data_IF_164568365911
#
_entry.id   IF_164568365911
#
_cell.length_a   1.000
_cell.length_b   1.000
_cell.length_c   1.000
_cell.angle_alpha   90.00
_cell.angle_beta   90.00
_cell.angle_gamma   90.00
#
_symmetry.space_group_name_H-M   'P 1'
#
loop_
_entity.id
_entity.type
_entity.pdbx_description
1 polymer ?
#
# COMPACT_ATOMS: atom_id res chain seq x y z
N UNK A 1 41.25 26.37 -6.57
CA UNK A 1 40.45 26.73 -5.18
C UNK A 1 39.29 27.38 -5.80
N UNK A 2 39.04 27.24 -6.67
CA UNK A 2 37.71 27.85 -7.25
C UNK A 2 36.47 27.04 -7.12
N UNK A 3 36.87 25.79 -7.24
CA UNK A 3 35.87 24.72 -7.06
C UNK A 3 35.47 24.44 -5.63
N UNK A 4 36.48 24.76 -4.64
CA UNK A 4 35.80 24.06 -3.34
C UNK A 4 35.10 24.57 -2.89
N UNK A 5 34.18 26.11 -3.19
CA UNK A 5 33.40 26.70 -2.49
C UNK A 5 32.20 26.18 -3.20
N UNK A 6 32.23 26.02 -4.83
CA UNK A 6 30.93 25.27 -4.71
C UNK A 6 30.62 23.74 -4.63
N UNK A 7 31.66 23.04 -4.09
CA UNK A 7 31.57 21.99 -3.52
C UNK A 7 30.85 21.59 -2.24
N UNK A 8 31.42 22.99 -1.31
CA UNK A 8 30.91 23.44 -0.10
C UNK A 8 29.45 23.54 0.07
N UNK A 9 29.01 24.08 -0.99
CA UNK A 9 27.43 24.37 -1.69
C UNK A 9 26.78 23.53 -1.82
N UNK A 10 26.98 22.05 -2.46
CA UNK A 10 26.26 21.15 -2.72
C UNK A 10 26.21 19.90 -1.87
N UNK A 11 27.16 19.86 -0.66
CA UNK A 11 27.02 19.25 0.52
C UNK A 11 26.10 19.31 1.85
N UNK A 12 25.94 21.02 1.61
CA UNK A 12 24.70 21.34 2.51
C UNK A 12 23.51 21.08 2.22
N UNK A 13 22.88 21.41 1.13
CA UNK A 13 21.45 21.03 -0.14
C UNK A 13 21.74 19.62 0.47
N UNK A 14 22.94 18.91 0.17
CA UNK A 14 22.68 17.05 0.35
C UNK A 14 22.15 17.03 1.73
N UNK A 15 22.99 18.07 2.86
CA UNK A 15 22.33 17.37 3.99
C UNK A 15 20.98 17.65 4.61
N UNK A 16 20.77 19.20 4.06
CA UNK A 16 19.13 19.62 4.73
C UNK A 16 18.06 18.91 4.19
N UNK A 17 18.52 17.97 3.10
CA UNK A 17 17.07 16.78 2.90
C UNK A 17 17.17 15.61 3.61
N UNK A 18 17.73 15.23 4.75
CA UNK A 18 17.73 14.35 5.43
C UNK A 18 17.23 14.24 6.84
N UNK A 19 16.39 15.44 7.21
CA UNK A 19 15.51 15.58 8.32
C UNK A 19 14.50 16.08 8.76
N UNK A 20 14.15 15.77 7.53
CA UNK A 20 12.43 15.60 7.86
C UNK A 20 11.87 14.05 8.04
N UNK A 21 12.11 13.73 8.74
CA UNK A 21 11.01 12.87 10.23
C UNK A 21 10.67 13.82 11.18
N UNK A 22 9.67 14.25 10.67
CA UNK A 22 8.96 15.31 11.52
C UNK A 22 7.61 13.84 12.32
N UNK A 23 8.55 13.31 13.35
CA UNK A 23 7.65 12.24 14.17
C UNK A 23 6.53 13.46 14.79
N UNK A 24 5.22 13.28 14.15
CA UNK A 24 4.06 14.08 14.70
C UNK A 24 3.55 13.86 16.16
N UNK A 25 3.55 14.88 16.95
CA UNK A 25 3.49 14.14 18.59
C UNK A 25 2.37 13.31 18.51
N UNK A 26 2.13 12.15 19.50
CA UNK A 26 0.96 11.76 19.31
C UNK A 26 -0.16 12.45 19.64
N UNK A 27 -0.88 12.57 19.39
CA UNK A 27 -2.65 13.68 19.52
C UNK A 27 -3.46 12.94 20.04
N UNK A 28 -3.39 12.93 20.85
CA UNK A 28 -4.50 11.86 22.12
C UNK A 28 -6.32 12.75 21.48
N UNK A 29 -7.13 11.16 21.70
CA UNK A 29 -8.52 11.94 21.15
C UNK A 29 -9.08 12.46 22.31
N UNK A 30 -9.87 12.88 22.48
CA UNK A 30 -10.54 13.63 23.31
C UNK A 30 -11.23 12.22 24.69
N UNK A 31 -11.01 10.95 23.93
CA UNK A 31 -11.64 9.58 24.88
C UNK A 31 -10.76 8.96 25.55
N UNK A 32 -9.14 10.10 25.45
CA UNK A 32 -8.29 9.39 25.89
C UNK A 32 -7.08 8.27 25.30
N UNK A 33 -7.75 7.57 24.50
CA UNK A 33 -7.20 6.44 23.12
C UNK A 33 -5.97 7.50 22.15
N UNK A 34 -4.85 6.63 21.93
CA UNK A 34 -3.88 7.24 21.35
C UNK A 34 -4.56 7.19 20.03
N UNK A 35 -4.68 8.44 18.79
CA UNK A 35 -5.00 8.42 17.47
C UNK A 35 -4.26 7.64 16.78
N UNK A 36 -3.10 7.43 16.93
CA UNK A 36 -2.25 6.63 16.12
C UNK A 36 -2.62 5.07 16.37
N UNK A 37 -3.52 4.50 17.88
CA UNK A 37 -3.54 3.20 17.97
C UNK A 37 -4.93 2.62 17.03
N UNK A 38 -5.80 3.87 17.04
CA UNK A 38 -7.52 3.60 16.15
C UNK A 38 -7.16 3.15 15.20
N UNK A 39 -6.18 4.30 14.40
CA UNK A 39 -6.21 4.09 13.04
C UNK A 39 -4.96 2.65 12.79
N UNK A 40 -4.21 2.92 13.49
CA UNK A 40 -3.49 1.29 12.86
C UNK A 40 -4.33 -0.20 13.42
N UNK A 41 -5.40 0.05 13.99
CA UNK A 41 -6.47 -1.19 14.32
C UNK A 41 -7.80 -1.01 13.23
N UNK A 42 -8.14 -0.20 12.40
CA UNK A 42 -8.86 0.37 11.53
C UNK A 42 -8.36 0.21 10.24
N UNK A 43 -6.86 0.35 9.74
CA UNK A 43 -5.87 0.06 8.88
C UNK A 43 -5.94 -1.87 8.43
N UNK A 44 -5.29 -2.27 10.20
CA UNK A 44 -5.44 -3.84 9.96
C UNK A 44 -6.36 -4.62 9.60
N UNK A 45 -7.53 -3.84 10.55
CA UNK A 45 -9.32 -4.43 9.77
C UNK A 45 -9.42 -4.23 8.30
N UNK A 46 -9.00 -3.22 7.71
CA UNK A 46 -9.03 -3.06 6.32
C UNK A 46 -8.22 -3.74 5.33
N UNK A 47 -6.83 -4.15 5.93
CA UNK A 47 -6.28 -5.56 5.49
C UNK A 47 -6.58 -6.43 5.51
N UNK A 48 -7.21 -7.49 6.72
CA UNK A 48 -7.84 -8.08 6.44
C UNK A 48 -8.87 -8.28 5.78
N UNK A 49 -9.61 -7.41 5.63
CA UNK A 49 -11.04 -7.88 4.57
C UNK A 49 -10.48 -7.73 2.95
N UNK A 50 -9.50 -6.63 3.23
CA UNK A 50 -8.79 -6.57 1.37
C UNK A 50 -8.12 -8.32 0.95
N UNK A 51 -7.39 -9.20 2.56
CA UNK A 51 -7.38 -9.92 1.62
C UNK A 51 -7.82 -11.22 2.04
N UNK A 52 -9.17 -11.06 2.54
CA UNK A 52 -10.36 -11.98 2.45
C UNK A 52 -11.09 -12.08 0.54
N UNK A 53 -11.13 -10.88 0.24
CA UNK A 53 -11.75 -10.33 -1.26
C UNK A 53 -10.94 -10.77 -2.35
N UNK A 54 -9.16 -11.05 -2.12
CA UNK A 54 -8.40 -11.18 -2.59
C UNK A 54 -8.41 -12.91 -3.04
N UNK A 55 -8.96 -13.71 -1.51
CA UNK A 55 -8.63 -15.30 -1.66
C UNK A 55 -10.09 -15.46 -2.16
N UNK A 56 -11.89 -14.80 -2.03
CA UNK A 56 -12.29 -15.10 -2.81
C UNK A 56 -12.57 -14.79 -4.39
N UNK A 57 -11.86 -13.75 -4.88
CA UNK A 57 -11.96 -13.22 -6.33
C UNK A 57 -10.99 -14.64 -6.97
N UNK A 58 -9.59 -14.96 -6.22
CA UNK A 58 -8.68 -16.06 -6.94
C UNK A 58 -10.44 -17.54 -7.08
N UNK A 59 -11.15 -17.58 -5.99
CA UNK A 59 -11.47 -18.98 -5.90
C UNK A 59 -12.62 -18.85 -6.66
N UNK A 60 -13.35 -17.54 -7.36
CA UNK A 60 -14.10 -17.86 -8.37
C UNK A 60 -13.04 -17.30 -9.74
N UNK A 61 -12.43 -16.99 -10.16
CA UNK A 61 -11.30 -17.48 -11.28
C UNK A 61 -11.25 -19.14 -11.48
N UNK A 62 -10.63 -19.63 -10.37
CA UNK A 62 -10.43 -20.82 -10.28
C UNK A 62 -11.75 -21.42 -11.23
N UNK A 63 -13.08 -21.11 -10.50
CA UNK A 63 -14.53 -21.56 -10.43
C UNK A 63 -14.64 -21.71 -12.15
N UNK A 64 -14.68 -20.42 -12.26
CA UNK A 64 -15.10 -19.91 -14.02
C UNK A 64 -14.26 -21.03 -14.88
N UNK A 65 -12.93 -21.20 -14.43
CA UNK A 65 -11.74 -21.70 -15.54
C UNK A 65 -11.90 -23.67 -14.90
N UNK A 66 -12.90 -24.23 -14.14
CA UNK A 66 -13.37 -25.17 -14.07
C UNK A 66 -14.36 -25.63 -15.05
N UNK A 67 -15.32 -24.21 -14.78
CA UNK A 67 -16.35 -24.64 -15.45
C UNK A 67 -16.95 -24.10 -17.45
N UNK A 68 -15.29 -23.82 -17.58
CA UNK A 68 -14.98 -23.12 -18.68
C UNK A 68 -14.58 -24.47 -19.61
N UNK A 69 -14.66 -24.01 -20.93
CA UNK A 69 -14.02 -24.77 -22.45
C UNK A 69 -12.53 -24.40 -21.75
N UNK A 70 -11.80 -25.82 -22.15
CA UNK A 70 -10.11 -25.62 -21.42
C UNK A 70 -9.87 -24.72 -23.15
N UNK A 71 -9.81 -23.85 -23.85
CA UNK A 71 -9.29 -23.32 -24.51
C UNK A 71 -10.22 -22.26 -24.36
N UNK A 72 -10.94 -21.16 -23.77
CA UNK A 72 -12.00 -20.44 -23.93
C UNK A 72 -12.23 -19.66 -22.85
N UNK A 73 -10.91 -18.99 -22.32
CA UNK A 73 -10.88 -17.81 -21.01
C UNK A 73 -11.91 -16.69 -21.23
N UNK A 74 -13.07 -16.69 -20.16
CA UNK A 74 -14.41 -15.93 -20.52
C UNK A 74 -13.27 -14.41 -20.37
N UNK A 75 -13.89 -13.11 -21.06
CA UNK A 75 -14.08 -11.75 -20.45
C UNK A 75 -14.06 -11.70 -19.62
N UNK A 76 -14.75 -12.26 -18.29
CA UNK A 76 -15.69 -12.02 -17.22
C UNK A 76 -14.23 -12.51 -16.40
N UNK A 77 -13.58 -13.57 -16.51
CA UNK A 77 -12.28 -13.85 -15.90
C UNK A 77 -11.27 -13.23 -15.87
N UNK A 78 -10.79 -12.41 -17.89
CA UNK A 78 -10.12 -11.72 -17.39
C UNK A 78 -10.24 -10.41 -16.64
N UNK A 79 -11.64 -10.24 -16.75
CA UNK A 79 -11.59 -8.48 -15.63
C UNK A 79 -11.61 -9.32 -14.09
N UNK A 80 -11.72 -10.40 -13.62
CA UNK A 80 -11.31 -10.81 -12.45
C UNK A 80 -9.83 -10.69 -11.93
N UNK A 81 -9.25 -11.47 -13.37
CA UNK A 81 -7.87 -11.06 -13.13
C UNK A 81 -6.93 -10.14 -12.45
N UNK A 82 -7.98 -8.56 -13.50
CA UNK A 82 -7.25 -7.17 -13.85
C UNK A 82 -7.96 -6.99 -12.01
N UNK A 83 -9.22 -7.53 -11.33
CA UNK A 83 -9.26 -6.60 -10.31
C UNK A 83 -8.45 -7.09 -9.20
N UNK A 84 -7.82 -8.59 -9.02
CA UNK A 84 -6.69 -9.44 -8.41
C UNK A 84 -5.82 -8.32 -8.24
N UNK A 85 -5.22 -8.02 -9.65
CA UNK A 85 -4.23 -6.90 -10.27
C UNK A 85 -3.89 -5.84 -9.26
N UNK A 86 -5.29 -5.14 -9.59
CA UNK A 86 -5.73 -4.01 -8.74
C UNK A 86 -5.42 -3.80 -7.14
N UNK A 87 -6.33 -4.61 -6.63
CA UNK A 87 -6.17 -5.12 -5.19
C UNK A 87 -5.09 -5.12 -4.57
N UNK A 88 -3.97 -6.52 -5.31
CA UNK A 88 -2.73 -6.87 -4.54
C UNK A 88 -2.05 -5.64 -4.87
N UNK A 89 -2.28 -4.26 -5.84
CA UNK A 89 -1.26 -3.35 -5.65
C UNK A 89 -1.37 -2.45 -4.39
N UNK A 90 -3.39 -2.36 -4.10
CA UNK A 90 -3.07 -1.28 -3.33
C UNK A 90 -3.25 -1.82 -2.08
N UNK A 91 -3.36 -3.12 -1.81
CA UNK A 91 -3.01 -3.66 -0.36
C UNK A 91 -1.40 -3.26 -0.40
N UNK A 92 -0.48 -3.84 -1.14
CA UNK A 92 0.69 -3.45 -1.13
C UNK A 92 1.45 -1.90 -0.68
N UNK A 93 0.41 -1.32 -0.89
CA UNK A 93 0.68 0.27 -1.04
C UNK A 93 0.65 0.58 0.32
N UNK A 94 -0.22 0.25 0.74
CA UNK A 94 -1.00 0.73 1.88
C UNK A 94 -0.12 0.06 3.28
N UNK A 95 0.09 -1.18 3.25
CA UNK A 95 1.33 -1.86 3.92
C UNK A 95 2.45 -1.37 3.78
N UNK A 96 2.78 -0.49 3.05
CA UNK A 96 4.07 -0.03 3.18
C UNK A 96 4.22 1.79 3.23
N UNK A 97 2.90 2.01 4.10
CA UNK A 97 2.68 2.87 3.96
C UNK A 97 2.74 2.84 5.70
N UNK A 98 2.06 2.09 6.18
CA UNK A 98 2.38 2.11 7.93
C UNK A 98 3.17 1.36 8.19
#
# INVERSE_FOLDING_TARGET
MRYLGLFLLTVCILLAQNSSTKEDPDVKLPNGKSQKDEIIRVDYEHNLRDAGELARLSEEIKDDLEKGDRYLVSTKTLKKLEDVEKLSKDIRQRLRRN
#
